data_IF_065023903654
#
_entry.id   IF_065023903654
#
_cell.length_a   1.000
_cell.length_b   1.000
_cell.length_c   1.000
_cell.angle_alpha   90.00
_cell.angle_beta   90.00
_cell.angle_gamma   90.00
#
_symmetry.space_group_name_H-M   'P 1'
#
loop_
_entity.id
_entity.type
_entity.pdbx_description
1 polymer ?
#
# COMPACT_ATOMS: atom_id res chain seq x y z
N UNK A 1 -29.75 -23.49 -12.38
CA UNK A 1 -28.58 -24.01 -13.46
C UNK A 1 -27.57 -22.50 -13.21
N UNK A 2 -26.68 -22.31 -12.53
CA UNK A 2 -25.00 -21.87 -12.44
C UNK A 2 -24.60 -21.15 -11.18
N UNK A 3 -23.84 -22.40 -11.11
CA UNK A 3 -22.92 -22.64 -9.68
C UNK A 3 -21.20 -22.81 -9.93
N UNK A 4 -21.15 -22.81 -11.65
CA UNK A 4 -19.76 -23.18 -12.40
C UNK A 4 -18.74 -22.51 -12.68
N UNK A 5 -18.99 -21.10 -12.47
CA UNK A 5 -18.13 -19.70 -12.97
C UNK A 5 -17.06 -18.90 -11.82
N UNK A 6 -17.47 -19.14 -10.64
CA UNK A 6 -17.09 -18.48 -9.46
C UNK A 6 -15.74 -19.72 -9.24
N UNK A 7 -15.85 -21.22 -9.52
CA UNK A 7 -14.77 -21.86 -8.85
C UNK A 7 -13.37 -21.93 -10.40
N UNK A 8 -13.90 -21.56 -11.10
CA UNK A 8 -12.93 -21.28 -12.27
C UNK A 8 -11.95 -19.77 -12.39
N UNK A 9 -12.34 -19.23 -12.07
CA UNK A 9 -11.44 -17.91 -12.08
C UNK A 9 -10.37 -18.01 -10.92
N UNK A 10 -11.26 -18.85 -9.51
CA UNK A 10 -10.28 -19.26 -8.58
C UNK A 10 -9.13 -19.75 -9.64
N UNK A 11 -9.27 -20.86 -9.91
CA UNK A 11 -8.33 -22.36 -10.79
C UNK A 11 -7.09 -21.45 -11.64
N UNK A 12 -7.96 -20.30 -12.15
CA UNK A 12 -6.91 -19.43 -13.48
C UNK A 12 -6.13 -18.77 -12.51
N UNK A 13 -6.25 -18.13 -11.31
CA UNK A 13 -5.35 -17.20 -11.01
C UNK A 13 -4.44 -18.20 -9.76
N UNK A 14 -4.96 -19.61 -9.47
CA UNK A 14 -3.68 -20.29 -9.03
C UNK A 14 -3.01 -20.96 -10.27
N UNK A 15 -3.38 -20.91 -11.45
CA UNK A 15 -2.54 -21.88 -12.75
C UNK A 15 -0.96 -21.00 -12.93
N UNK A 16 -1.60 -19.74 -12.79
CA UNK A 16 -0.28 -19.02 -12.91
C UNK A 16 0.83 -18.73 -12.17
N UNK A 17 0.61 -19.36 -11.16
CA UNK A 17 1.50 -19.66 -9.66
C UNK A 17 2.29 -20.58 -9.56
N UNK A 18 2.50 -21.62 -10.72
CA UNK A 18 3.12 -22.96 -10.83
C UNK A 18 4.68 -23.14 -11.17
N UNK A 19 5.68 -21.96 -10.76
CA UNK A 19 6.74 -22.01 -9.92
C UNK A 19 7.49 -20.96 -9.05
N UNK A 20 7.20 -20.71 -8.34
CA UNK A 20 7.56 -20.14 -6.73
C UNK A 20 7.52 -21.32 -5.35
N UNK A 21 8.98 -21.30 -5.73
CA UNK A 21 9.66 -22.30 -4.53
C UNK A 21 9.58 -21.56 -3.25
N UNK A 22 9.65 -21.90 -2.46
CA UNK A 22 9.46 -21.92 -0.64
C UNK A 22 9.96 -20.37 -0.44
N UNK A 23 11.41 -20.19 -1.42
CA UNK A 23 12.36 -18.73 -0.98
C UNK A 23 11.14 -17.47 -1.48
N UNK A 24 10.07 -17.68 -2.70
CA UNK A 24 9.82 -16.85 -2.93
C UNK A 24 7.78 -16.41 -2.36
N UNK A 25 8.03 -16.88 -1.77
CA UNK A 25 6.59 -17.40 -0.65
C UNK A 25 6.88 -16.40 1.13
N UNK A 26 8.35 -16.57 1.21
CA UNK A 26 8.53 -16.21 2.46
C UNK A 26 9.01 -14.51 1.70
N UNK A 27 9.48 -14.15 0.77
CA UNK A 27 10.08 -13.29 0.37
C UNK A 27 8.60 -12.31 0.44
N UNK A 28 7.58 -12.22 -0.36
CA UNK A 28 6.23 -11.99 -0.63
C UNK A 28 5.77 -11.59 0.58
N UNK A 29 5.51 -12.48 1.70
CA UNK A 29 5.28 -11.98 3.14
C UNK A 29 6.00 -11.27 3.76
N UNK A 30 7.17 -11.87 3.94
CA UNK A 30 8.35 -9.92 4.16
C UNK A 30 7.64 -8.86 3.94
N UNK A 31 7.81 -8.82 2.06
CA UNK A 31 7.44 -7.72 1.87
C UNK A 31 5.78 -6.81 2.21
N UNK A 32 4.89 -8.03 2.22
CA UNK A 32 3.47 -7.68 2.77
C UNK A 32 3.49 -7.04 4.00
N UNK A 33 4.32 -7.64 4.89
CA UNK A 33 4.69 -7.24 6.38
C UNK A 33 5.45 -5.85 6.46
N UNK A 34 5.92 -5.21 5.73
CA UNK A 34 6.87 -4.36 5.58
C UNK A 34 5.79 -3.41 5.09
N UNK A 35 5.37 -3.57 4.18
CA UNK A 35 4.28 -2.48 3.52
C UNK A 35 3.57 -1.83 5.02
N UNK A 36 2.76 -3.00 5.48
CA UNK A 36 1.82 -2.43 6.21
C UNK A 36 2.41 -1.69 7.40
N UNK A 37 3.93 -2.10 7.95
CA UNK A 37 4.88 -1.35 8.98
C UNK A 37 4.95 -0.03 8.15
N UNK A 38 5.00 0.30 7.37
CA UNK A 38 5.36 1.55 6.72
C UNK A 38 3.96 2.53 6.62
N UNK A 39 2.72 2.08 5.80
CA UNK A 39 2.03 2.49 6.04
C UNK A 39 1.20 2.72 7.41
N UNK A 40 1.45 1.71 8.57
CA UNK A 40 1.15 2.16 9.69
C UNK A 40 1.99 3.41 10.18
N UNK A 41 3.37 3.36 9.77
CA UNK A 41 4.68 4.83 9.92
C UNK A 41 3.80 5.97 9.31
N UNK A 42 3.17 5.96 8.26
CA UNK A 42 2.68 7.68 7.62
C UNK A 42 1.44 7.43 8.24
N UNK A 43 0.68 6.79 9.09
CA UNK A 43 -0.61 6.86 9.34
C UNK A 43 -0.17 7.67 11.14
N UNK A 44 1.12 7.59 11.50
CA UNK A 44 1.24 7.75 13.03
C UNK A 44 1.79 9.38 12.57
N UNK A 45 2.69 9.25 11.69
CA UNK A 45 3.56 10.49 10.99
C UNK A 45 2.17 11.76 10.64
N UNK A 46 1.07 11.48 9.43
CA UNK A 46 -0.21 12.31 9.69
C UNK A 46 -1.13 12.67 10.89
N UNK A 47 -1.18 11.55 11.38
CA UNK A 47 -1.98 11.65 12.61
C UNK A 47 -1.46 12.25 14.07
N UNK A 48 -0.03 12.91 13.90
CA UNK A 48 0.39 12.77 15.15
C UNK A 48 0.00 14.10 15.91
N UNK A 49 -0.67 14.35 17.04
CA UNK A 49 -1.69 15.38 18.05
C UNK A 49 -0.22 16.18 18.24
N UNK A 50 -0.82 17.54 18.02
CA UNK A 50 0.41 18.53 18.82
C UNK A 50 0.19 18.48 20.48
N UNK A 51 1.98 17.84 21.27
CA UNK A 51 1.51 17.52 22.34
C UNK A 51 1.29 19.02 23.42
N UNK A 52 0.44 19.53 24.05
CA UNK A 52 0.54 20.59 24.75
C UNK A 52 1.43 20.83 26.20
N UNK A 53 1.84 19.39 26.74
CA UNK A 53 2.51 19.97 27.38
C UNK A 53 4.18 19.31 27.06
N UNK A 54 4.68 18.69 25.98
CA UNK A 54 6.19 18.58 25.47
C UNK A 54 6.68 19.58 24.83
N UNK A 55 5.39 20.40 24.68
CA UNK A 55 6.19 21.88 23.55
C UNK A 55 6.79 21.34 21.89
N UNK A 56 6.87 22.57 21.60
CA UNK A 56 7.12 22.38 20.34
C UNK A 56 8.31 21.76 19.68
N UNK A 57 9.40 21.77 20.13
CA UNK A 57 11.11 21.39 20.57
C UNK A 57 10.37 19.33 20.16
N UNK A 58 9.97 19.18 21.19
CA UNK A 58 9.59 17.65 21.72
C UNK A 58 8.81 17.44 20.41
N UNK A 59 7.59 17.84 19.94
CA UNK A 59 6.49 17.80 18.70
C UNK A 59 7.31 17.45 17.69
N UNK A 60 8.41 18.49 17.20
CA UNK A 60 9.19 18.20 15.55
C UNK A 60 10.28 17.08 15.82
N UNK A 61 10.71 16.92 17.49
CA UNK A 61 11.31 15.61 17.32
C UNK A 61 11.11 14.36 16.70
N UNK A 62 9.38 14.43 17.35
CA UNK A 62 8.89 13.29 17.20
C UNK A 62 8.70 13.06 15.61
N UNK A 63 7.99 14.04 15.14
CA UNK A 63 7.41 13.96 13.74
C UNK A 63 8.72 13.86 12.71
N UNK A 64 9.94 14.02 13.16
CA UNK A 64 11.12 13.74 12.77
C UNK A 64 11.09 12.15 12.47
N UNK A 65 11.35 11.49 13.94
CA UNK A 65 11.65 9.91 13.95
C UNK A 65 10.13 9.55 13.14
N UNK A 66 9.14 10.01 13.35
CA UNK A 66 7.87 9.13 12.90
C UNK A 66 8.23 9.40 10.89
N UNK A 67 8.68 10.40 10.17
CA UNK A 67 9.04 10.75 9.24
C UNK A 67 10.20 9.82 8.52
N UNK A 68 10.92 10.00 9.76
CA UNK A 68 12.55 8.53 8.94
C UNK A 68 11.34 7.31 8.98
N UNK A 69 11.19 6.81 10.19
CA UNK A 69 10.22 5.34 9.87
C UNK A 69 9.59 5.12 8.48
N UNK A 70 8.50 6.48 8.48
CA UNK A 70 7.91 5.99 7.00
C UNK A 70 8.49 6.26 5.74
N UNK A 71 9.47 7.52 5.54
CA UNK A 71 10.08 7.86 4.31
C UNK A 71 11.61 6.80 3.93
N UNK A 72 12.07 6.11 5.55
CA UNK A 72 13.42 5.49 5.10
C UNK A 72 14.67 5.41 4.13
N UNK A 73 14.99 7.15 4.59
CA UNK A 73 16.21 7.56 3.15
C UNK A 73 17.00 7.12 3.63
N UNK A 74 17.28 6.05 4.43
CA UNK A 74 18.61 5.20 4.72
C UNK A 74 18.80 4.35 3.70
N UNK A 75 16.92 3.95 3.03
CA UNK A 75 17.02 3.13 2.01
C UNK A 75 16.49 3.45 1.01
N UNK A 76 15.85 4.31 0.80
CA UNK A 76 15.20 5.03 -0.62
C UNK A 76 16.03 6.25 -0.92
N UNK A 77 16.22 6.26 -2.14
CA UNK A 77 16.84 7.17 -2.96
C UNK A 77 15.51 8.51 -3.31
N UNK A 78 15.93 9.61 -3.00
CA UNK A 78 15.27 10.87 -3.28
C UNK A 78 14.15 10.59 -4.11
N UNK A 79 14.16 10.16 -5.10
CA UNK A 79 13.28 9.80 -6.15
C UNK A 79 12.34 8.85 -5.80
N UNK A 80 12.77 7.38 -5.09
CA UNK A 80 11.58 6.85 -4.61
C UNK A 80 10.90 7.82 -3.51
N UNK A 81 11.22 8.47 -2.64
CA UNK A 81 10.70 9.09 -1.47
C UNK A 81 9.80 9.95 -2.04
N UNK A 82 9.85 10.70 -3.49
CA UNK A 82 9.43 11.46 -4.20
C UNK A 82 8.17 10.58 -4.35
N UNK A 83 8.42 9.18 -5.08
CA UNK A 83 7.00 8.27 -5.32
C UNK A 83 6.35 8.08 -4.56
N UNK A 84 6.99 7.79 -2.88
CA UNK A 84 5.77 7.44 -1.98
C UNK A 84 5.05 8.64 -1.38
N UNK A 85 4.98 10.04 -2.32
CA UNK A 85 4.42 10.98 -1.66
C UNK A 85 3.27 11.03 -2.73
N UNK A 86 3.50 10.76 -4.34
CA UNK A 86 2.80 10.67 -5.13
C UNK A 86 1.68 9.89 -4.93
N UNK A 87 2.70 8.71 -4.54
CA UNK A 87 1.34 7.49 -4.61
C UNK A 87 0.43 7.41 -3.22
N UNK A 88 0.80 7.94 -1.98
CA UNK A 88 0.04 8.68 -0.94
C UNK A 88 -1.10 9.65 -1.64
N UNK A 89 -0.52 10.53 -2.14
CA UNK A 89 -1.63 11.72 -3.09
C UNK A 89 -2.37 11.06 -3.65
N UNK A 90 -1.83 10.34 -4.49
CA UNK A 90 -2.74 9.59 -6.04
C UNK A 90 -3.93 8.83 -4.85
N UNK A 91 -3.80 7.95 -3.95
CA UNK A 91 -4.79 7.08 -3.12
C UNK A 91 -5.72 8.17 -2.31
N UNK A 92 -5.46 9.65 -2.21
CA UNK A 92 -6.19 10.48 -1.37
C UNK A 92 -6.98 11.44 -2.34
N UNK A 93 -6.88 10.93 -4.03
CA UNK A 93 -7.79 11.52 -5.05
C UNK A 93 -8.85 10.56 -4.95
N UNK A 94 -8.40 9.19 -5.02
CA UNK A 94 -9.23 7.88 -5.61
C UNK A 94 -10.79 8.31 -5.05
N UNK A 95 -12.20 8.24 -5.69
CA UNK A 95 -13.30 8.52 -5.01
C UNK A 95 -13.38 7.01 -3.78
N UNK A 96 -14.40 7.07 -3.26
CA UNK A 96 -14.27 6.51 -2.30
C UNK A 96 -14.81 4.72 -2.21
N UNK A 97 -15.47 4.08 -2.82
CA UNK A 97 -15.08 3.09 -3.01
C UNK A 97 -13.78 2.28 -3.49
N UNK A 98 -13.15 2.87 -4.10
CA UNK A 98 -12.00 2.40 -5.09
C UNK A 98 -10.98 2.79 -4.36
N UNK A 99 -11.12 3.77 -3.56
CA UNK A 99 -10.00 4.07 -2.35
C UNK A 99 -9.73 3.27 -1.53
N UNK A 100 -10.78 2.80 -1.02
CA UNK A 100 -10.80 1.62 0.26
C UNK A 100 -10.57 0.36 -0.49
N UNK A 101 -10.90 -0.10 -1.30
CA UNK A 101 -10.29 -1.37 -2.28
C UNK A 101 -8.93 -1.42 -2.72
N UNK A 102 -8.69 0.21 -2.90
CA UNK A 102 -6.92 0.30 -3.53
C UNK A 102 -6.14 -0.07 -2.35
N UNK A 103 -6.40 0.84 -1.19
CA UNK A 103 -5.26 0.62 0.05
C UNK A 103 -5.68 -0.70 0.73
N UNK A 104 -6.96 -1.48 0.47
CA UNK A 104 -6.97 -2.86 0.91
C UNK A 104 -6.14 -3.72 0.17
N UNK A 105 -5.50 -3.14 -0.97
CA UNK A 105 -4.01 -4.17 -1.15
C UNK A 105 -3.12 -4.02 -1.09
N UNK A 106 -2.70 -2.66 -0.70
CA UNK A 106 -1.00 -1.90 -0.15
C UNK A 106 -0.33 -1.95 -1.13
N UNK A 107 -0.33 -0.98 -2.04
CA UNK A 107 0.56 -0.75 -3.47
C UNK A 107 1.25 -0.05 -3.07
N UNK A 108 2.96 -1.27 -3.83
CA UNK A 108 4.20 -0.57 -3.23
C UNK A 108 4.48 0.77 -4.33
N UNK A 109 3.86 1.26 -5.31
CA UNK A 109 4.08 2.07 -6.29
C UNK A 109 2.43 2.64 -6.97
N UNK A 110 2.82 4.28 -7.65
CA UNK A 110 2.18 4.48 -8.33
C UNK A 110 1.18 3.71 -9.35
N UNK A 111 2.15 2.91 -10.08
CA UNK A 111 2.20 2.19 -11.38
C UNK A 111 0.99 1.34 -10.48
N UNK A 112 1.79 0.30 -10.14
CA UNK A 112 0.80 -0.77 -9.03
C UNK A 112 -0.67 -0.32 -8.62
N UNK A 113 -0.88 0.89 -7.91
CA UNK A 113 -2.07 1.48 -7.53
C UNK A 113 -3.06 1.59 -8.55
N UNK A 114 -2.17 1.79 -10.20
CA UNK A 114 -3.08 2.36 -11.38
C UNK A 114 -3.42 1.10 -11.93
N UNK A 115 -2.40 0.27 -12.00
CA UNK A 115 -2.69 -0.78 -12.46
C UNK A 115 -3.97 -1.77 -11.87
N UNK A 116 -4.13 -1.31 -10.42
CA UNK A 116 -5.48 -1.89 -9.55
C UNK A 116 -6.43 -1.17 -10.18
N UNK A 117 -6.56 0.28 -10.14
CA UNK A 117 -7.89 1.01 -10.81
C UNK A 117 -8.13 0.34 -11.80
N UNK A 118 -7.53 0.09 -12.82
CA UNK A 118 -7.86 -0.46 -14.29
C UNK A 118 -8.61 -1.38 -14.31
N UNK A 119 -8.13 -2.30 -13.25
CA UNK A 119 -8.66 -4.04 -13.20
C UNK A 119 -10.01 -3.64 -12.30
N UNK A 120 -9.92 -3.10 -11.55
CA UNK A 120 -11.35 -2.99 -10.58
C UNK A 120 -12.31 -2.18 -11.65
N UNK A 121 -12.07 -1.35 -12.39
CA UNK A 121 -12.59 -0.58 -13.86
C UNK A 121 -13.37 -1.63 -14.62
N UNK A 122 -12.73 -2.28 -14.87
CA UNK A 122 -12.74 -3.33 -16.10
C UNK A 122 -13.94 -4.91 -15.49
N UNK A 123 -13.75 -4.53 -14.61
CA UNK A 123 -14.57 -5.22 -13.53
C UNK A 123 -16.10 -5.18 -13.50
N UNK A 124 -16.35 -3.99 -13.66
CA UNK A 124 -17.36 -3.49 -13.30
C UNK A 124 -18.01 -2.79 -14.65
N UNK A 125 -17.42 -3.02 -15.37
CA UNK A 125 -17.84 -2.89 -16.99
C UNK A 125 -18.00 -4.02 -17.41
N UNK A 126 -17.76 -5.07 -17.31
CA UNK A 126 -18.23 -6.46 -17.17
C UNK A 126 -19.03 -7.31 -16.77
N UNK A 127 -20.03 -6.22 -15.94
CA UNK A 127 -21.04 -6.87 -14.97
C UNK A 127 -22.39 -6.02 -15.40
#
# INVERSE_FOLDING_TARGET
>A
MNSSSRSQILLRWKSDKAQSGPYHVEKEILTSRFLRDTETCRQNFRNFPYPDLAGPRKALSQLRELCLKWLRPEIHSKEQILELLVLEQFLTILPGEVRTWVKSQYPESSEEAVTLVEDLTQILEEE
#
